data_IF_951846067849
#
_entry.id   IF_951846067849
#
_cell.length_a   1.000
_cell.length_b   1.000
_cell.length_c   1.000
_cell.angle_alpha   90.00
_cell.angle_beta   90.00
_cell.angle_gamma   90.00
#
_symmetry.space_group_name_H-M   'P 1'
#
loop_
_entity.id
_entity.type
_entity.pdbx_description
1 polymer ?
#
# COMPACT_ATOMS: atom_id res chain seq x y z
N UNK A 1 9.39 23.57 -6.50
CA UNK A 1 8.97 22.03 -5.70
C UNK A 1 7.96 22.05 -5.00
N UNK A 2 7.25 21.21 -5.53
CA UNK A 2 6.00 20.71 -3.96
C UNK A 2 6.34 19.55 -3.31
N UNK A 3 6.75 19.90 -1.95
CA UNK A 3 6.69 19.56 -0.94
C UNK A 3 5.97 18.37 -0.62
N UNK A 4 6.02 17.12 -0.55
CA UNK A 4 5.00 16.03 -0.21
C UNK A 4 5.91 15.43 0.81
N UNK A 5 6.31 14.66 1.47
CA UNK A 5 6.92 14.20 2.43
C UNK A 5 6.56 12.78 2.96
N UNK A 6 6.62 11.60 2.66
CA UNK A 6 6.52 9.89 2.81
C UNK A 6 5.82 10.12 4.23
N UNK A 7 4.99 9.74 4.83
CA UNK A 7 4.23 8.89 5.87
C UNK A 7 4.56 7.54 6.33
N UNK A 8 4.17 6.91 5.30
CA UNK A 8 4.51 5.28 5.28
C UNK A 8 4.78 4.53 3.94
N UNK A 9 4.75 3.58 4.26
CA UNK A 9 5.36 2.31 3.17
C UNK A 9 4.31 1.76 3.71
N UNK A 10 3.63 1.39 2.07
CA UNK A 10 2.56 0.08 1.83
C UNK A 10 2.47 -1.29 1.53
N UNK A 11 2.85 -1.99 2.24
CA UNK A 11 3.40 -3.73 1.40
C UNK A 11 2.67 -3.88 0.79
N UNK A 12 3.19 -4.36 -0.88
CA UNK A 12 2.72 -5.07 -1.72
C UNK A 12 1.74 -3.98 -2.41
N UNK A 13 1.74 -2.95 -2.34
CA UNK A 13 0.33 -2.11 -2.51
C UNK A 13 0.15 -2.18 -4.11
N UNK A 14 1.16 -2.60 -5.20
CA UNK A 14 0.95 -2.51 -6.35
C UNK A 14 0.48 -4.35 -6.65
N UNK A 15 0.10 -4.17 -7.75
CA UNK A 15 -0.56 -5.55 -8.62
C UNK A 15 0.95 -6.66 -8.38
N UNK A 16 1.96 -6.04 -9.03
CA UNK A 16 3.45 -6.73 -9.29
C UNK A 16 3.87 -7.11 -7.75
N UNK A 17 3.27 -6.62 -6.21
CA UNK A 17 4.06 -6.72 -5.20
C UNK A 17 4.53 -5.53 -4.75
N UNK A 18 4.90 -4.80 -5.38
CA UNK A 18 5.78 -3.60 -5.05
C UNK A 18 5.44 -2.85 -4.22
N UNK A 19 6.05 -2.04 -3.12
CA UNK A 19 5.60 -1.13 -1.63
C UNK A 19 5.24 0.17 -2.20
N UNK A 20 4.08 0.81 -1.94
CA UNK A 20 4.01 2.02 -1.98
C UNK A 20 4.72 2.99 -1.08
N UNK A 21 4.80 4.14 -1.39
CA UNK A 21 5.00 5.53 -0.39
C UNK A 21 3.90 5.98 -0.20
N UNK A 22 3.15 6.30 0.47
CA UNK A 22 1.91 7.21 1.62
C UNK A 22 2.66 8.73 1.14
N UNK A 23 2.29 9.43 0.50
CA UNK A 23 2.94 10.42 0.89
C UNK A 23 1.93 11.88 1.56
N UNK A 24 1.70 12.96 2.15
CA UNK A 24 1.64 14.06 3.05
C UNK A 24 1.56 15.07 2.48
N UNK A 25 1.10 16.14 1.99
CA UNK A 25 1.10 17.46 2.09
C UNK A 25 -0.03 18.06 3.42
N UNK A 26 1.04 19.27 4.34
CA UNK A 26 0.40 19.97 5.16
C UNK A 26 -0.06 21.03 3.80
N UNK A 27 -1.93 21.15 4.08
CA UNK A 27 -2.56 22.36 3.22
C UNK A 27 -3.03 23.49 4.14
N UNK A 28 -2.13 23.53 5.45
CA UNK A 28 -2.94 25.03 6.41
C UNK A 28 -2.22 25.91 5.94
N UNK A 29 -1.33 25.78 5.45
CA UNK A 29 -0.08 27.09 4.41
C UNK A 29 -0.82 27.96 2.95
N UNK A 30 -1.28 26.52 2.57
CA UNK A 30 -2.29 27.36 1.19
C UNK A 30 -3.42 27.60 1.21
N UNK A 31 -4.59 27.16 2.63
CA UNK A 31 -5.82 27.82 3.31
C UNK A 31 -5.54 29.20 3.73
N UNK A 32 -4.39 29.46 4.53
CA UNK A 32 -3.65 30.67 4.92
C UNK A 32 -3.42 31.76 3.95
N UNK A 33 -3.41 31.14 2.39
CA UNK A 33 -2.71 32.19 1.34
C UNK A 33 -3.84 32.04 0.83
N UNK A 34 -5.73 31.22 0.59
CA UNK A 34 -6.62 31.38 0.25
C UNK A 34 -6.79 32.70 1.09
N UNK A 35 -6.74 32.55 2.40
CA UNK A 35 -7.35 33.38 3.25
C UNK A 35 -7.44 35.19 2.95
N UNK A 36 -6.25 35.34 2.64
CA UNK A 36 -5.93 36.42 2.03
C UNK A 36 -6.95 37.13 1.53
N UNK A 37 -7.40 37.98 1.97
CA UNK A 37 -8.64 39.13 0.78
C UNK A 37 -7.95 39.08 -0.01
N UNK A 38 -8.04 39.00 -1.46
CA UNK A 38 -7.97 38.79 -2.56
C UNK A 38 -7.33 37.62 -3.52
N UNK A 39 -7.48 36.70 -3.44
CA UNK A 39 -7.24 35.18 -4.31
C UNK A 39 -8.98 34.91 -4.46
N UNK A 40 -9.17 35.20 -5.79
CA UNK A 40 -10.48 34.83 -6.11
C UNK A 40 -9.82 33.22 -6.08
N UNK A 41 -10.92 31.97 -5.54
CA UNK A 41 -10.82 30.78 -6.07
C UNK A 41 -11.73 30.19 -7.35
N UNK A 42 -11.34 29.99 -8.71
CA UNK A 42 -11.58 29.94 -9.26
C UNK A 42 -11.58 28.03 -9.42
N UNK A 43 -12.93 27.24 -9.05
CA UNK A 43 -12.97 26.39 -9.04
C UNK A 43 -14.74 26.08 -8.62
N UNK A 44 -15.33 26.21 -8.88
CA UNK A 44 -16.75 25.62 -8.65
C UNK A 44 -16.86 24.36 -9.14
N UNK A 45 -16.84 23.47 -8.78
CA UNK A 45 -17.46 22.20 -9.61
C UNK A 45 -18.79 21.86 -8.49
N UNK A 46 -19.55 20.95 -9.16
CA UNK A 46 -21.02 20.84 -8.28
C UNK A 46 -21.24 19.60 -7.61
N UNK A 47 -22.00 19.48 -6.13
CA UNK A 47 -21.96 18.45 -5.38
C UNK A 47 -23.33 17.83 -6.33
N UNK A 48 -22.98 16.31 -7.08
CA UNK A 48 -23.37 15.32 -7.43
C UNK A 48 -23.11 14.38 -6.68
N UNK A 49 -24.31 13.64 -6.03
CA UNK A 49 -24.22 12.17 -5.82
C UNK A 49 -24.45 11.89 -4.21
N UNK A 50 -25.95 12.13 -4.11
CA UNK A 50 -26.76 11.40 -2.61
C UNK A 50 -26.49 10.13 -3.04
N UNK A 51 -26.23 9.54 -1.31
CA UNK A 51 -27.17 8.10 -1.11
C UNK A 51 -27.26 8.39 0.20
N UNK A 52 -28.91 8.15 0.86
CA UNK A 52 -29.00 8.17 2.13
C UNK A 52 -28.67 7.10 2.71
N UNK A 53 -28.87 6.93 4.35
CA UNK A 53 -28.66 5.91 5.19
C UNK A 53 -29.70 5.00 4.90
N UNK A 54 -29.28 4.09 5.32
CA UNK A 54 -30.45 2.58 5.32
C UNK A 54 -29.66 1.71 6.32
N UNK A 55 -29.97 1.73 7.34
CA UNK A 55 -29.98 1.12 9.00
C UNK A 55 -30.53 0.14 8.82
N UNK A 56 -30.42 -1.25 9.05
CA UNK A 56 -31.46 -2.58 9.01
C UNK A 56 -30.45 -4.19 9.68
N UNK A 57 -30.36 -3.67 11.03
CA UNK A 57 -29.61 -5.10 11.58
C UNK A 57 -31.18 -6.24 11.39
N UNK A 58 -30.22 -6.99 11.42
CA UNK A 58 -30.92 -8.78 11.58
C UNK A 58 -29.61 -9.64 11.32
N UNK A 59 -29.24 -10.27 12.38
CA UNK A 59 -28.87 -11.50 12.82
C UNK A 59 -29.66 -12.37 12.38
N UNK A 60 -28.98 -13.54 11.97
CA UNK A 60 -28.91 -15.15 11.22
C UNK A 60 -27.71 -15.69 11.49
N UNK A 61 -27.20 -16.39 12.39
CA UNK A 61 -26.78 -17.89 12.10
C UNK A 61 -27.19 -18.55 11.32
N UNK A 62 -25.73 -19.28 10.15
CA UNK A 62 -26.07 -20.46 9.78
C UNK A 62 -24.45 -20.59 9.73
N UNK A 63 -24.59 -21.95 11.12
CA UNK A 63 -23.28 -22.81 10.87
C UNK A 63 -23.05 -23.78 9.42
N UNK A 64 -22.04 -23.42 8.79
CA UNK A 64 -21.51 -24.40 8.00
C UNK A 64 -20.27 -24.50 8.01
N UNK A 65 -20.37 -26.02 9.13
CA UNK A 65 -19.80 -26.80 8.99
C UNK A 65 -19.35 -27.57 7.63
N UNK A 66 -18.30 -27.26 7.14
CA UNK A 66 -17.50 -27.57 5.58
C UNK A 66 -16.40 -28.07 5.68
N UNK A 67 -16.26 -28.98 7.11
CA UNK A 67 -14.75 -29.67 6.23
C UNK A 67 -14.07 -30.25 5.91
N UNK A 68 -12.94 -30.25 6.28
CA UNK A 68 -11.92 -30.73 4.94
C UNK A 68 -11.21 -29.76 4.02
N UNK A 69 -10.09 -29.82 3.51
CA UNK A 69 -9.03 -30.23 3.99
C UNK A 69 -7.50 -29.61 3.60
N UNK A 70 -6.84 -29.86 4.99
CA UNK A 70 -5.58 -29.67 4.62
C UNK A 70 -4.56 -30.02 3.57
N UNK A 71 -4.07 -28.68 2.77
CA UNK A 71 -2.61 -29.18 1.92
C UNK A 71 -2.04 -28.25 2.22
N UNK A 72 -0.87 -29.02 3.46
CA UNK A 72 0.08 -28.96 3.48
C UNK A 72 1.34 -28.47 2.54
N UNK A 73 2.39 -28.01 2.71
CA UNK A 73 3.29 -28.34 2.31
C UNK A 73 3.61 -27.46 0.62
N UNK A 74 4.10 -26.54 0.45
CA UNK A 74 4.82 -26.09 -0.86
C UNK A 74 6.44 -25.68 0.02
N UNK A 75 6.48 -25.93 0.95
CA UNK A 75 7.94 -25.21 1.55
C UNK A 75 8.92 -25.84 0.33
N UNK A 76 8.54 -24.86 -0.67
CA UNK A 76 10.01 -24.46 -1.62
C UNK A 76 11.58 -24.70 -0.92
N UNK A 77 12.22 -26.06 -1.07
CA UNK A 77 13.19 -26.39 -0.53
C UNK A 77 14.68 -25.11 -0.94
N UNK A 78 15.13 -24.37 -0.26
CA UNK A 78 16.02 -23.86 -0.62
C UNK A 78 17.29 -25.05 -1.55
N UNK A 79 17.61 -24.32 -2.49
CA UNK A 79 18.03 -25.44 -3.23
C UNK A 79 19.69 -24.38 -3.30
N UNK A 80 21.20 -24.64 -2.75
CA UNK A 80 21.94 -24.45 -3.24
C UNK A 80 22.94 -23.14 -3.12
N UNK A 81 23.08 -22.95 -2.01
CA UNK A 81 24.63 -21.75 -2.01
C UNK A 81 25.87 -22.43 -2.65
N UNK A 82 26.00 -22.40 -3.78
CA UNK A 82 27.68 -22.64 -3.80
C UNK A 82 27.93 -21.84 -4.78
N UNK A 83 29.17 -20.90 -3.53
CA UNK A 83 30.33 -20.42 -3.96
C UNK A 83 31.40 -20.77 -4.86
N UNK A 84 31.20 -21.04 -6.11
CA UNK A 84 32.41 -21.41 -6.88
C UNK A 84 33.95 -20.82 -6.26
N UNK A 85 34.35 -20.57 -5.42
CA UNK A 85 35.75 -19.94 -4.79
C UNK A 85 36.96 -20.61 -5.44
N UNK A 86 36.99 -20.43 -6.60
CA UNK A 86 38.46 -20.71 -7.13
C UNK A 86 39.45 -20.75 -6.30
N UNK A 87 40.10 -21.42 -5.33
CA UNK A 87 41.19 -21.20 -4.88
C UNK A 87 41.95 -21.60 -5.95
N UNK A 88 42.54 -21.02 -6.99
CA UNK A 88 43.47 -21.02 -7.34
C UNK A 88 45.16 -20.96 -6.30
N UNK A 89 45.65 -21.87 -5.82
CA UNK A 89 46.83 -21.67 -5.28
C UNK A 89 47.78 -21.67 -6.20
N UNK A 90 48.83 -20.91 -5.76
CA UNK A 90 50.03 -20.54 -6.40
C UNK A 90 51.28 -21.64 -7.01
N UNK A 91 51.35 -21.79 -8.25
CA UNK A 91 52.64 -22.37 -8.04
C UNK A 91 53.79 -21.16 -8.85
N UNK A 92 54.95 -21.16 -8.49
CA UNK A 92 55.74 -20.31 -8.98
C UNK A 92 57.04 -21.10 -9.95
N UNK A 93 57.31 -20.17 -10.64
CA UNK A 93 58.36 -20.24 -11.41
C UNK A 93 59.31 -19.07 -12.46
#
# INVERSE_FOLDING_TARGET
>A
MFLHRISEVEPKYYADGEDAYAMKRDLAHMADELRKPGVRVSGQEAPSGQSPSGSGDQERESERDSGGESKELSEVSEATESTDVKDSSSDSQ
#
